data_IF_220518184671
#
_entry.id   IF_220518184671
#
_cell.length_a   1.000
_cell.length_b   1.000
_cell.length_c   1.000
_cell.angle_alpha   90.00
_cell.angle_beta   90.00
_cell.angle_gamma   90.00
#
_symmetry.space_group_name_H-M   'P 1'
#
loop_
_entity.id
_entity.type
_entity.pdbx_description
1 polymer ?
#
# COMPACT_ATOMS: atom_id res chain seq x y z
N UNK A 1 26.24 13.98 21.00
CA UNK A 1 24.43 13.51 20.24
C UNK A 1 24.56 13.72 18.54
N UNK A 2 24.09 12.68 18.24
CA UNK A 2 24.11 12.65 16.67
C UNK A 2 23.14 11.86 16.18
N UNK A 3 22.19 11.98 16.60
CA UNK A 3 20.27 10.81 15.83
C UNK A 3 20.38 11.66 14.22
N UNK A 4 20.98 11.19 13.48
CA UNK A 4 20.43 11.71 11.88
C UNK A 4 20.51 9.26 11.71
N UNK A 5 19.27 9.35 11.63
CA UNK A 5 18.86 8.04 11.41
C UNK A 5 18.17 8.83 10.02
N UNK A 6 19.54 7.95 8.99
CA UNK A 6 19.28 8.24 7.59
C UNK A 6 17.87 7.41 7.37
N UNK A 7 16.77 8.33 6.96
CA UNK A 7 15.64 7.98 5.71
C UNK A 7 16.04 7.04 5.18
N UNK A 8 15.64 5.89 5.52
CA UNK A 8 15.83 4.70 4.72
C UNK A 8 13.96 4.45 3.77
N UNK A 9 13.84 5.54 2.91
CA UNK A 9 13.21 5.49 1.64
C UNK A 9 13.49 4.36 0.82
N UNK A 10 12.32 3.16 1.27
CA UNK A 10 12.76 2.05 0.65
C UNK A 10 12.43 2.70 -0.94
N UNK A 11 12.60 2.46 -1.55
CA UNK A 11 12.28 2.68 -3.35
C UNK A 11 11.82 0.66 -3.26
N UNK A 12 11.03 1.07 -3.17
CA UNK A 12 10.28 -0.57 -3.76
C UNK A 12 10.22 -0.27 -5.12
N UNK A 13 11.14 -1.35 -5.71
CA UNK A 13 11.60 -1.59 -6.98
C UNK A 13 10.53 -0.78 -8.37
N UNK A 14 11.22 -0.14 -9.13
CA UNK A 14 10.47 0.63 -10.53
C UNK A 14 10.21 -0.66 -11.48
N UNK A 15 10.03 -1.86 -10.96
CA UNK A 15 9.44 -2.90 -11.66
C UNK A 15 7.74 -3.55 -11.47
N UNK A 16 6.77 -2.97 -11.89
CA UNK A 16 5.61 -3.26 -11.05
C UNK A 16 5.55 -5.10 -11.99
N UNK A 17 5.36 -5.47 -10.88
CA UNK A 17 5.37 -7.21 -10.81
C UNK A 17 3.89 -7.10 -10.60
N UNK A 18 3.13 -7.55 -11.33
CA UNK A 18 1.74 -7.68 -11.00
C UNK A 18 1.47 -8.95 -10.33
N UNK A 19 0.32 -8.76 -9.01
CA UNK A 19 0.75 -9.95 -7.95
C UNK A 19 0.24 -11.47 -9.03
N UNK A 20 0.28 -12.17 -8.42
CA UNK A 20 -0.50 -13.80 -8.65
C UNK A 20 -0.93 -14.19 -7.27
N UNK A 21 -1.65 -15.37 -7.73
CA UNK A 21 -2.31 -15.92 -6.59
C UNK A 21 -1.73 -16.31 -5.98
N UNK A 22 -2.22 -16.82 -4.20
CA UNK A 22 -1.25 -17.22 -3.55
C UNK A 22 -0.10 -16.27 -3.26
N UNK A 23 0.37 -15.13 -3.69
CA UNK A 23 1.14 -14.55 -3.08
C UNK A 23 0.25 -13.72 -1.95
N UNK A 24 1.94 -13.36 -0.94
CA UNK A 24 0.98 -11.98 -0.24
C UNK A 24 0.90 -10.90 -1.10
N UNK A 25 0.08 -9.97 -0.53
CA UNK A 25 -0.30 -8.49 -1.24
C UNK A 25 0.81 -8.03 -0.73
N UNK A 26 1.30 -6.95 -1.79
CA UNK A 26 2.32 -5.71 -1.32
C UNK A 26 1.74 -4.95 -0.45
N UNK A 27 2.57 -4.31 0.23
CA UNK A 27 2.01 -3.29 1.46
C UNK A 27 2.09 -2.26 0.67
N UNK A 28 0.46 -1.44 1.09
CA UNK A 28 0.00 -0.12 0.35
C UNK A 28 -0.65 0.67 1.47
N UNK A 29 -0.98 2.03 0.86
CA UNK A 29 -1.66 2.99 2.04
C UNK A 29 -2.10 3.69 0.78
N UNK A 30 -3.75 3.90 1.36
CA UNK A 30 -4.41 4.62 0.14
C UNK A 30 -5.00 5.82 1.10
N UNK A 31 -5.80 6.45 0.81
CA UNK A 31 -6.51 8.12 1.54
C UNK A 31 -7.74 7.57 1.14
N UNK A 32 -8.94 7.25 2.12
CA UNK A 32 -10.18 7.37 2.24
C UNK A 32 -10.63 8.72 1.68
N UNK A 33 -12.17 8.63 1.88
CA UNK A 33 -13.21 9.37 1.34
C UNK A 33 -13.12 10.54 2.12
N UNK A 34 -12.19 10.66 3.30
CA UNK A 34 -12.53 11.45 4.63
C UNK A 34 -10.79 12.09 4.42
N UNK A 35 -10.23 11.67 3.66
CA UNK A 35 -8.49 11.95 3.60
C UNK A 35 -7.69 11.55 4.99
N UNK A 36 -8.19 10.47 4.89
CA UNK A 36 -7.64 9.68 6.22
C UNK A 36 -6.82 8.28 5.64
N UNK A 37 -5.59 8.43 5.99
CA UNK A 37 -4.47 7.44 5.71
C UNK A 37 -5.12 5.99 5.77
N UNK A 38 -5.57 4.92 5.11
CA UNK A 38 -5.45 3.60 5.49
C UNK A 38 -4.84 2.40 4.46
N UNK A 39 -4.05 1.97 5.61
CA UNK A 39 -3.30 0.73 5.08
C UNK A 39 -3.62 -0.80 4.67
N UNK A 40 -3.20 -1.74 3.97
CA UNK A 40 -4.09 -2.91 3.98
C UNK A 40 -4.04 -3.69 5.27
N UNK A 41 -3.01 -3.23 6.06
CA UNK A 41 -2.67 -4.21 7.03
C UNK A 41 -3.74 -4.18 8.65
N UNK A 42 -4.32 -2.56 8.11
CA UNK A 42 -5.37 -2.49 8.85
C UNK A 42 -6.84 -3.61 9.05
N UNK A 43 -7.03 -4.26 7.93
CA UNK A 43 -7.51 -5.34 7.25
C UNK A 43 -7.56 -6.68 7.16
N UNK A 44 -6.65 -6.12 7.80
CA UNK A 44 -5.65 -8.12 8.33
C UNK A 44 -7.03 -8.75 8.85
N UNK A 45 -7.22 -10.05 8.65
CA UNK A 45 -8.07 -11.27 9.20
C UNK A 45 -9.38 -10.95 8.43
N UNK A 46 -9.43 -9.80 7.60
CA UNK A 46 -10.73 -9.82 6.33
C UNK A 46 -10.07 -9.78 5.17
N UNK A 47 -11.59 -10.57 4.55
CA UNK A 47 -11.18 -10.72 2.79
C UNK A 47 -11.43 -8.67 2.66
N UNK A 48 -10.37 -8.67 1.26
CA UNK A 48 -10.30 -7.36 0.77
C UNK A 48 -10.69 -7.49 -0.87
N UNK A 49 -11.17 -6.54 -0.78
CA UNK A 49 -11.06 -6.52 -2.91
C UNK A 49 -10.54 -4.95 -3.54
N UNK A 50 -9.64 -5.00 -4.06
CA UNK A 50 -9.29 -3.91 -4.43
C UNK A 50 -9.80 -3.50 -5.67
N UNK A 51 -10.25 -2.35 -5.83
CA UNK A 51 -11.05 -2.20 -7.44
C UNK A 51 -9.98 -0.70 -8.37
N UNK A 52 -9.17 -0.81 -9.09
CA UNK A 52 -8.84 0.06 -9.65
C UNK A 52 -10.02 1.08 -10.60
N UNK A 53 -10.78 1.93 -10.71
CA UNK A 53 -11.77 2.82 -11.51
C UNK A 53 -10.91 3.40 -12.24
N UNK A 54 -11.09 3.79 -13.29
CA UNK A 54 -11.00 4.92 -14.02
C UNK A 54 -12.04 5.76 -15.11
N UNK A 55 -12.17 6.80 -13.70
CA UNK A 55 -13.67 7.78 -14.41
C UNK A 55 -13.79 8.57 -13.54
N UNK A 56 -15.61 9.32 -13.72
CA UNK A 56 -16.23 9.67 -12.59
C UNK A 56 -17.20 9.09 -12.42
N UNK A 57 -17.60 9.12 -11.05
CA UNK A 57 -18.82 7.85 -10.88
C UNK A 57 -20.09 9.26 -11.19
#
# INVERSE_FOLDING_TARGET
MSFLAALLITIAARNPTPPKVGQQPPAFALLDQNRRRVSLAEAAGTKVVLVFYRGYW
#
